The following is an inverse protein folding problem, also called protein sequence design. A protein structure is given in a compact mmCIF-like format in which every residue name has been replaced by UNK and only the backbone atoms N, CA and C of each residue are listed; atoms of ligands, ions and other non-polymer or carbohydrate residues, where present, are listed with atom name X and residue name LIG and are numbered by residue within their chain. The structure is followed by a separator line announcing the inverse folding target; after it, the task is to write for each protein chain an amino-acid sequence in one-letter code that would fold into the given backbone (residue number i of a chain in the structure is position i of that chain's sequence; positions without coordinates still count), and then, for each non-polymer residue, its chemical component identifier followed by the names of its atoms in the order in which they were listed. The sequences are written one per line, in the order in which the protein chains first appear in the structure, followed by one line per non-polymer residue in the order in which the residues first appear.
data_IF_158764177100
#
_entry.id   IF_158764177100
#
_cell.length_a   1.000
_cell.length_b   1.000
_cell.length_c   1.000
_cell.angle_alpha   90.00
_cell.angle_beta   90.00
_cell.angle_gamma   90.00
#
_symmetry.space_group_name_H-M   'P 1'
#
loop_
_entity.id
_entity.type
_entity.pdbx_description
1 polymer ?
#
# COMPACT_ATOMS: atom_id res chain seq x y z
N UNK A 1 7.92 -3.99 -13.67
CA UNK A 1 8.81 -2.78 -13.48
C UNK A 1 8.21 -1.91 -13.05
N UNK A 2 9.35 -1.68 -12.05
CA UNK A 2 8.81 -0.55 -10.91
C UNK A 2 9.57 0.51 -10.83
N UNK A 3 9.02 1.91 -10.79
CA UNK A 3 9.51 3.21 -11.11
C UNK A 3 9.07 3.88 -9.62
N UNK A 4 10.17 4.28 -9.18
CA UNK A 4 10.04 5.29 -7.90
C UNK A 4 10.53 6.85 -8.09
N UNK A 5 9.20 7.77 -7.63
CA UNK A 5 9.76 9.35 -8.15
C UNK A 5 10.17 9.85 -6.61
N UNK A 6 10.65 10.58 -6.09
CA UNK A 6 11.06 10.95 -4.80
C UNK A 6 10.70 12.69 -4.80
N UNK A 7 10.04 13.57 -4.29
CA UNK A 7 9.99 14.58 -4.22
C UNK A 7 10.65 14.97 -2.88
N UNK A 8 11.81 15.70 -2.91
CA UNK A 8 12.72 16.40 -1.91
C UNK A 8 12.08 17.30 -1.23
N UNK A 9 11.22 18.20 -1.48
CA UNK A 9 10.42 19.47 -0.55
C UNK A 9 9.33 19.13 0.12
N UNK A 10 8.64 17.94 -0.39
CA UNK A 10 7.57 17.39 0.57
C UNK A 10 7.75 15.89 1.36
N UNK A 11 8.97 15.57 0.98
CA UNK A 11 9.42 14.07 1.40
C UNK A 11 8.41 13.03 0.80
N UNK A 12 7.49 13.13 -0.11
CA UNK A 12 6.90 12.40 -0.38
C UNK A 12 7.65 11.42 -1.59
N UNK A 13 6.54 9.88 -1.94
CA UNK A 13 7.64 9.44 -3.65
C UNK A 13 6.23 9.06 -3.49
N UNK A 14 6.54 8.94 -4.80
CA UNK A 14 5.18 7.75 -6.03
C UNK A 14 6.02 6.54 -6.35
N UNK A 15 5.18 5.61 -6.33
CA UNK A 15 5.79 4.17 -6.62
C UNK A 15 4.51 4.16 -7.63
N UNK A 16 5.26 3.64 -8.86
CA UNK A 16 4.33 2.99 -10.23
C UNK A 16 5.02 1.34 -10.46
N UNK A 17 3.85 0.78 -10.38
CA UNK A 17 4.28 -0.77 -10.40
C UNK A 17 3.48 -1.12 -12.48
N UNK A 18 4.44 -1.63 -13.35
CA UNK A 18 3.86 -1.99 -14.49
C UNK A 18 4.07 -3.71 -14.12
N UNK A 19 3.31 -4.95 -14.37
CA UNK A 19 3.42 -5.86 -14.19
C UNK A 19 2.41 -6.54 -15.76
N UNK A 20 3.20 -7.69 -16.31
CA UNK A 20 2.88 -8.33 -17.36
C UNK A 20 2.05 -9.34 -17.03
N UNK A 21 0.80 -9.68 -17.30
CA UNK A 21 -0.01 -10.77 -17.09
C UNK A 21 -1.03 -11.11 -17.95
N UNK A 22 -1.72 -12.17 -17.50
CA UNK A 22 -2.18 -12.91 -18.72
C UNK A 22 -3.92 -11.74 -18.57
N UNK A 23 -4.84 -11.87 -19.30
CA UNK A 23 -5.91 -10.98 -19.03
C UNK A 23 -6.87 -11.37 -17.90
N UNK A 24 -7.30 -12.43 -17.73
CA UNK A 24 -7.91 -13.12 -16.90
C UNK A 24 -7.41 -13.51 -15.70
N UNK A 25 -5.92 -12.98 -15.11
CA UNK A 25 -5.57 -13.53 -13.99
C UNK A 25 -5.25 -12.66 -13.21
N UNK A 26 -5.95 -12.73 -11.88
CA UNK A 26 -5.31 -11.39 -10.94
C UNK A 26 -4.10 -11.26 -10.31
N UNK A 27 -4.44 -10.05 -9.77
CA UNK A 27 -2.92 -9.32 -9.79
C UNK A 27 -3.00 -8.63 -8.61
N UNK A 28 -2.39 -9.50 -7.76
CA UNK A 28 -2.12 -9.02 -6.60
C UNK A 28 -0.73 -7.98 -5.80
N UNK A 29 -1.22 -7.43 -5.05
CA UNK A 29 0.88 -6.89 -4.49
C UNK A 29 0.36 -6.54 -2.56
N UNK A 30 1.18 -6.43 -1.89
CA UNK A 30 1.41 -6.90 -0.07
C UNK A 30 2.22 -5.80 0.26
N UNK A 31 2.21 -5.34 1.46
CA UNK A 31 3.16 -4.57 1.86
C UNK A 31 2.94 -4.88 3.39
N UNK A 32 3.83 -5.37 4.26
CA UNK A 32 3.85 -5.69 5.59
C UNK A 32 4.13 -5.07 6.61
N UNK A 33 4.13 -4.53 7.62
CA UNK A 33 3.97 -3.63 8.78
C UNK A 33 3.60 -4.31 9.95
N UNK A 34 4.36 -3.98 11.02
CA UNK A 34 4.00 -4.10 12.44
C UNK A 34 3.18 -2.98 12.82
N UNK A 35 3.03 -2.28 12.29
CA UNK A 35 2.70 -1.04 12.60
C UNK A 35 0.83 -1.17 12.76
N UNK A 36 -0.03 -0.52 13.69
CA UNK A 36 -1.36 -0.96 13.37
C UNK A 36 -1.77 0.21 11.92
N UNK A 37 -2.83 -0.79 10.80
CA UNK A 37 -3.37 -0.23 9.70
C UNK A 37 -4.82 0.53 10.16
N UNK A 38 -5.03 1.53 9.31
CA UNK A 38 -6.46 2.15 9.13
C UNK A 38 -6.79 2.12 7.17
N UNK A 39 -7.60 1.60 6.84
CA UNK A 39 -7.91 1.59 5.67
C UNK A 39 -9.44 2.69 5.36
N UNK A 40 -9.41 3.10 4.81
CA UNK A 40 -10.13 4.37 4.08
C UNK A 40 -10.67 4.44 2.77
N UNK A 41 -11.86 4.35 2.20
CA UNK A 41 -12.50 4.50 1.00
C UNK A 41 -12.98 5.26 0.85
N UNK A 42 -12.81 6.71 0.23
CA UNK A 42 -12.80 7.70 -0.36
C UNK A 42 -14.44 7.57 -1.15
N UNK A 43 -14.68 8.75 -1.46
CA UNK A 43 -16.23 8.71 -2.48
C UNK A 43 -16.20 8.48 -3.42
N UNK A 44 -15.15 8.71 -4.35
CA UNK A 44 -14.28 8.57 -5.54
C UNK A 44 -14.28 6.75 -5.90
N UNK A 45 -14.33 6.15 -5.08
CA UNK A 45 -13.50 4.66 -4.76
C UNK A 45 -12.49 4.91 -4.07
N UNK A 46 -11.76 5.48 -4.24
CA UNK A 46 -9.93 5.96 -4.05
C UNK A 46 -10.42 5.69 -2.86
N UNK A 47 -8.99 4.37 -2.70
CA UNK A 47 -8.60 3.57 -1.26
C UNK A 47 -7.53 4.68 -0.48
N UNK A 48 -7.50 4.84 0.78
CA UNK A 48 -5.92 5.23 1.41
C UNK A 48 -6.10 4.24 3.01
N UNK A 49 -5.05 4.65 2.78
CA UNK A 49 -4.20 3.26 4.22
C UNK A 49 -3.30 4.42 4.93
N UNK A 50 -3.09 4.38 6.38
CA UNK A 50 -2.93 5.36 7.33
C UNK A 50 -2.06 4.04 8.01
N UNK A 51 -0.47 3.96 7.83
CA UNK A 51 0.12 3.02 9.00
C UNK A 51 0.22 4.07 9.79
N UNK A 52 0.16 3.74 11.47
CA UNK A 52 0.07 4.80 12.39
C UNK A 52 1.72 3.85 13.26
N UNK A 53 2.66 4.36 12.91
CA UNK A 53 4.21 4.52 13.48
C UNK A 53 3.81 5.31 15.01
N UNK A 54 5.14 5.32 15.93
CA UNK A 54 5.35 5.69 16.53
C UNK A 54 5.07 7.24 16.85
N UNK A 55 5.48 8.21 15.67
CA UNK A 55 5.62 9.40 15.72
C UNK A 55 5.23 9.98 14.62
N UNK A 56 4.90 9.51 13.79
CA UNK A 56 4.31 10.00 12.26
C UNK A 56 3.45 8.86 11.77
N UNK A 57 2.84 9.38 11.04
CA UNK A 57 1.71 8.17 10.54
C UNK A 57 2.12 8.42 8.90
N UNK A 58 2.35 7.41 8.19
CA UNK A 58 2.45 6.78 6.82
C UNK A 58 1.51 7.14 6.19
N UNK A 59 0.67 7.70 5.00
CA UNK A 59 -0.24 7.27 4.44
C UNK A 59 0.30 7.29 3.18
N UNK A 60 -0.91 6.29 2.14
CA UNK A 60 -0.79 5.91 0.96
C UNK A 60 -1.95 5.86 0.31
N UNK A 61 -2.12 6.43 -0.73
CA UNK A 61 -3.30 6.87 -1.62
C UNK A 61 -2.91 6.23 -2.67
N UNK A 62 -4.16 5.23 -3.03
CA UNK A 62 -3.83 4.54 -4.60
C UNK A 62 -4.73 5.21 -5.47
N UNK A 63 -4.10 4.59 -6.63
CA UNK A 63 -5.16 5.24 -7.82
C UNK A 63 -6.13 4.07 -8.33
N UNK A 64 -6.93 5.27 -9.31
CA UNK A 64 -7.86 4.19 -9.65
C UNK A 64 -7.76 2.76 -10.18
N UNK A 65 -7.02 1.91 -10.38
CA UNK A 65 -7.21 0.93 -10.98
C UNK A 65 -6.65 -0.08 -9.58
N UNK A 66 -6.94 0.21 -8.04
CA UNK A 66 -6.61 -0.25 -7.50
C UNK A 66 -8.10 -1.08 -6.91
N UNK A 67 -8.49 -2.18 -6.46
CA UNK A 67 -10.08 -2.78 -6.24
C UNK A 67 -9.75 -2.69 -4.26
N UNK A 68 -10.04 -3.43 -3.84
CA UNK A 68 -10.28 -3.74 -2.60
C UNK A 68 -9.71 -3.48 -1.67
N UNK A 69 -9.19 -3.08 -0.77
CA UNK A 69 -7.79 -2.92 0.12
C UNK A 69 -8.18 -4.22 1.18
N UNK A 70 -7.52 -5.13 1.66
CA UNK A 70 -7.74 -5.96 2.63
C UNK A 70 -6.58 -5.60 3.40
N UNK A 71 -7.17 -5.67 5.00
CA UNK A 71 -5.37 -5.91 6.20
C UNK A 71 -5.49 -7.18 6.86
N UNK A 72 -4.65 -8.21 6.96
CA UNK A 72 -4.94 -9.08 7.63
C UNK A 72 -3.99 -9.39 8.59
N UNK A 73 -4.45 -9.67 9.69
CA UNK A 73 -3.42 -10.32 10.83
C UNK A 73 -2.33 -11.85 10.56
N UNK A 74 -1.19 -11.38 10.65
CA UNK A 74 -0.71 -13.06 11.02
C UNK A 74 0.40 -13.21 11.65
N UNK A 75 0.73 -14.13 12.01
CA UNK A 75 2.07 -14.64 13.17
C UNK A 75 3.35 -14.48 12.45
N UNK A 76 3.89 -14.09 12.95
CA UNK A 76 5.70 -13.97 12.20
C UNK A 76 6.51 -13.71 13.58
N UNK A 77 7.13 -14.50 13.47
CA UNK A 77 8.80 -14.63 14.33
C UNK A 77 9.94 -13.51 13.64
N UNK A 78 10.20 -12.48 14.36
CA UNK A 78 11.09 -11.61 14.52
C UNK A 78 13.20 -12.13 14.74
N UNK A 79 13.81 -11.57 13.94
CA UNK A 79 14.99 -12.09 14.04
C UNK A 79 15.66 -12.30 15.59
N UNK A 80 14.87 -11.67 16.36
CA UNK A 80 14.92 -12.33 17.99
C UNK A 80 14.60 -13.30 18.54
N UNK A 81 13.86 -13.90 17.34
CA UNK A 81 13.24 -15.25 18.02
C UNK A 81 11.96 -15.11 18.80
N UNK A 82 11.33 -14.03 18.83
CA UNK A 82 9.90 -13.53 19.47
C UNK A 82 8.58 -13.65 18.63
N UNK A 83 7.87 -14.07 18.71
CA UNK A 83 6.49 -14.15 18.16
C UNK A 83 6.10 -13.08 18.28
N UNK A 84 5.34 -12.28 17.04
CA UNK A 84 4.64 -10.51 16.82
C UNK A 84 3.64 -11.28 15.92
N UNK A 85 2.63 -10.41 15.89
CA UNK A 85 1.66 -10.03 14.76
C UNK A 85 1.99 -9.15 14.01
N UNK A 86 2.12 -9.57 12.50
CA UNK A 86 2.15 -8.49 11.53
C UNK A 86 1.09 -8.00 10.86
N UNK A 87 0.40 -6.53 10.32
CA UNK A 87 -0.48 -6.41 9.53
C UNK A 87 0.28 -6.92 7.70
N UNK A 88 -0.93 -7.73 7.11
CA UNK A 88 -0.49 -7.26 5.54
C UNK A 88 -1.28 -6.53 5.15
N UNK A 89 -1.40 -5.75 3.93
CA UNK A 89 -1.83 -4.91 3.65
C UNK A 89 -1.68 -5.78 2.60
N UNK A 90 -2.83 -6.06 1.82
CA UNK A 90 -3.01 -6.92 0.38
C UNK A 90 -4.02 -6.10 -0.71
N UNK A 91 -3.85 -5.78 -1.93
CA UNK A 91 -5.04 -4.65 -2.62
C UNK A 91 -4.56 -5.65 -4.20
N UNK A 92 -5.75 -5.80 -5.15
CA UNK A 92 -5.59 -6.32 -6.36
C UNK A 92 -5.96 -4.98 -6.88
N UNK A 93 -5.28 -5.65 -8.09
CA UNK A 93 -4.74 -4.63 -9.17
C UNK A 93 -5.42 -4.54 -10.34
N UNK A 94 -6.85 -3.97 -10.71
CA UNK A 94 -7.75 -4.36 -11.70
C UNK A 94 -7.20 -3.85 -13.22
N UNK A 95 -7.02 -4.72 -13.87
CA UNK A 95 -7.22 -4.80 -15.15
C UNK A 95 -7.45 -6.26 -16.06
N UNK A 96 -8.31 -5.59 -17.56
CA UNK A 96 -8.96 -6.08 -18.58
C UNK A 96 -7.81 -6.76 -19.61
N UNK A 97 -6.78 -6.51 -19.29
CA UNK A 97 -5.56 -6.67 -20.21
C UNK A 97 -4.59 -7.30 -19.84
N UNK A 98 -3.26 -7.86 -20.64
CA UNK A 98 -1.97 -8.41 -20.33
C UNK A 98 -0.97 -7.57 -19.47
N UNK A 99 -1.74 -6.46 -19.39
CA UNK A 99 -0.55 -4.98 -18.81
C UNK A 99 -1.59 -4.52 -17.49
N UNK A 100 -1.01 -4.78 -16.33
CA UNK A 100 -1.41 -4.26 -14.92
C UNK A 100 -0.56 -3.36 -14.19
N UNK A 101 -1.17 -2.23 -14.43
CA UNK A 101 -0.54 -1.08 -13.49
C UNK A 101 -0.90 -0.28 -12.52
N UNK A 102 -0.25 -0.07 -11.45
CA UNK A 102 -0.98 0.49 -10.27
C UNK A 102 0.31 1.92 -9.62
N UNK A 103 -0.91 2.41 -9.01
CA UNK A 103 0.23 3.80 -8.64
C UNK A 103 0.02 4.12 -7.46
N UNK A 104 1.01 3.89 -6.58
CA UNK A 104 0.62 4.57 -5.37
C UNK A 104 1.42 5.72 -4.78
N UNK A 105 1.03 6.52 -3.94
CA UNK A 105 1.40 7.62 -3.37
C UNK A 105 2.05 7.34 -1.75
N UNK A 106 2.89 7.75 -1.40
CA UNK A 106 3.35 7.75 -0.27
C UNK A 106 3.85 9.10 0.46
N UNK A 107 3.27 9.36 1.71
CA UNK A 107 3.36 11.06 2.49
C UNK A 107 3.43 10.52 3.75
N UNK A 108 4.15 11.48 4.51
CA UNK A 108 3.90 11.50 5.99
C UNK A 108 2.80 12.47 5.92
N UNK A 109 1.89 12.32 7.37
CA UNK A 109 0.74 12.85 7.91
C UNK A 109 1.45 13.84 8.35
N UNK A 110 1.37 15.33 8.40
CA UNK A 110 1.79 16.13 9.20
C UNK A 110 1.10 16.13 10.70
N UNK A 111 1.74 16.11 11.29
CA UNK A 111 1.54 16.22 12.77
C UNK A 111 0.41 17.54 13.35
N UNK A 112 -0.56 17.29 14.24
CA UNK A 112 -1.44 18.33 14.09
C UNK A 112 -1.36 18.99 15.33
N UNK A 113 -0.59 20.64 15.22
CA UNK A 113 -0.48 21.35 16.08
C UNK A 113 -1.38 21.53 17.16
#
# INVERSE_FOLDING_TARGET
MREISFEKETGSFTVRDHVVCDADVPVFENLVTRYPVTVHTGQDHKNKVVIHGERHKLVIEFGEAVGAVLVTKEPHVNHEAQDELINRISWEILHNEQNADCKMYFYLEQPDK
#
